data_IF_535881152896
#
_entry.id   IF_535881152896
#
_cell.length_a   1.000
_cell.length_b   1.000
_cell.length_c   1.000
_cell.angle_alpha   90.00
_cell.angle_beta   90.00
_cell.angle_gamma   90.00
#
_symmetry.space_group_name_H-M   'P 1'
#
loop_
_entity.id
_entity.type
_entity.pdbx_description
1 polymer ?
#
# COMPACT_ATOMS: atom_id res chain seq x y z
N UNK A 1 -6.06 -13.18 -8.18
CA UNK A 1 -6.36 -11.52 -7.63
C UNK A 1 -5.44 -11.56 -6.11
N UNK A 2 -4.74 -11.00 -5.47
CA UNK A 2 -4.64 -11.31 -3.86
C UNK A 2 -5.22 -9.93 -3.60
N UNK A 3 -5.86 -9.92 -2.20
CA UNK A 3 -6.43 -8.71 -0.98
C UNK A 3 -5.48 -8.87 -0.08
N UNK A 4 -5.14 -7.50 0.18
CA UNK A 4 -4.18 -6.88 0.89
C UNK A 4 -5.05 -6.17 1.82
N UNK A 5 -5.92 -6.60 3.25
CA UNK A 5 -6.08 -5.79 4.31
C UNK A 5 -4.92 -4.72 4.87
N UNK A 6 -5.65 -3.33 5.20
CA UNK A 6 -4.48 -2.51 5.48
C UNK A 6 -5.02 -2.23 6.75
N UNK A 7 -2.97 -1.79 7.48
CA UNK A 7 -3.18 -1.05 8.60
C UNK A 7 -2.56 0.26 8.86
N UNK A 8 -2.77 1.08 8.68
CA UNK A 8 -1.96 2.56 8.78
C UNK A 8 -2.09 2.66 10.73
N UNK A 9 -0.46 2.56 10.85
CA UNK A 9 -0.52 3.00 12.40
C UNK A 9 0.48 4.17 12.62
N UNK A 10 -0.19 4.87 13.87
CA UNK A 10 -0.13 6.14 14.63
C UNK A 10 0.47 5.71 16.12
N UNK A 11 1.13 6.20 16.47
CA UNK A 11 1.74 6.14 18.06
C UNK A 11 1.24 4.44 18.32
N UNK A 12 1.16 3.52 17.63
CA UNK A 12 1.29 1.72 17.77
C UNK A 12 -0.43 1.53 17.66
N UNK A 13 -1.37 2.37 17.28
CA UNK A 13 -2.51 2.12 17.35
C UNK A 13 -2.89 2.18 15.55
N UNK A 14 -3.89 1.33 15.54
CA UNK A 14 -4.51 1.92 13.68
C UNK A 14 -5.47 2.40 13.78
N UNK A 15 -5.22 3.03 12.75
CA UNK A 15 -5.91 4.29 12.39
C UNK A 15 -6.26 4.23 11.17
N UNK A 16 -7.37 5.64 10.56
CA UNK A 16 -7.61 6.09 8.82
C UNK A 16 -7.12 7.57 9.25
N UNK A 17 -6.18 8.39 8.81
CA UNK A 17 -6.27 9.31 8.16
C UNK A 17 -7.55 9.99 7.04
N UNK A 18 -8.09 10.95 7.42
CA UNK A 18 -9.19 11.32 5.84
C UNK A 18 -8.05 11.93 4.92
N UNK A 19 -8.36 11.72 3.83
CA UNK A 19 -7.14 12.39 2.85
C UNK A 19 -5.76 12.61 3.38
N UNK A 20 -5.25 11.87 3.93
CA UNK A 20 -3.70 11.94 4.28
C UNK A 20 -3.79 12.63 5.33
N UNK A 21 -4.42 13.72 5.68
CA UNK A 21 -4.34 14.62 6.65
C UNK A 21 -4.40 14.08 8.23
N UNK A 22 -3.05 14.15 8.91
CA UNK A 22 -2.60 13.99 10.29
C UNK A 22 -4.12 15.15 11.53
N UNK A 23 -4.19 15.81 10.95
CA UNK A 23 -4.89 16.47 11.95
C UNK A 23 -6.76 16.06 12.15
N UNK A 24 -7.14 15.13 11.00
CA UNK A 24 -8.11 13.87 11.07
C UNK A 24 -8.05 12.92 10.97
N UNK A 25 -7.66 12.08 12.58
CA UNK A 25 -7.47 11.29 12.50
C UNK A 25 -8.84 10.19 13.15
N UNK A 26 -8.65 8.87 12.75
CA UNK A 26 -9.97 7.94 13.69
C UNK A 26 -9.06 7.01 14.01
N UNK A 27 -9.18 6.16 15.09
CA UNK A 27 -8.65 5.10 15.78
C UNK A 27 -9.50 4.36 15.75
N UNK A 28 -9.28 3.09 14.91
CA UNK A 28 -10.07 1.84 15.23
C UNK A 28 -9.95 1.05 16.19
N UNK A 29 -8.74 0.90 16.34
CA UNK A 29 -8.19 -0.09 17.92
C UNK A 29 -6.89 -0.01 17.89
N UNK A 30 -6.40 0.17 19.66
CA UNK A 30 -5.21 0.19 20.24
C UNK A 30 -4.32 -1.02 19.89
N UNK A 31 -5.01 -2.05 19.31
CA UNK A 31 -4.39 -3.69 19.36
C UNK A 31 -3.87 -4.04 17.76
N UNK A 32 -2.72 -3.44 17.31
CA UNK A 32 -2.52 -4.01 15.84
C UNK A 32 -2.52 -5.07 15.40
N UNK A 33 -1.46 -5.89 16.68
CA UNK A 33 -1.19 -7.72 16.73
C UNK A 33 -2.97 -8.25 16.67
N UNK A 34 -3.54 -8.19 17.47
CA UNK A 34 -4.74 -8.79 17.25
C UNK A 34 -5.53 -8.05 15.82
N UNK A 35 -5.20 -7.24 15.04
CA UNK A 35 -6.38 -7.16 14.41
C UNK A 35 -5.68 -7.69 12.66
N UNK A 36 -4.08 -7.53 12.71
CA UNK A 36 -3.52 -9.00 12.06
C UNK A 36 -3.87 -10.19 12.32
N UNK A 37 -3.98 -10.31 13.65
CA UNK A 37 -4.72 -11.69 13.43
C UNK A 37 -6.46 -12.24 13.04
N UNK A 38 -6.83 -11.15 13.15
CA UNK A 38 -8.30 -11.43 12.78
C UNK A 38 -8.40 -11.23 11.38
N UNK A 39 -7.49 -10.57 10.47
CA UNK A 39 -6.90 -10.76 8.78
C UNK A 39 -6.60 -12.11 8.50
N UNK A 40 -5.38 -12.42 9.48
CA UNK A 40 -5.47 -13.79 9.13
C UNK A 40 -6.51 -15.09 9.08
N UNK A 41 -7.06 -15.02 9.97
CA UNK A 41 -8.32 -15.90 10.45
C UNK A 41 -9.44 -15.86 8.78
N UNK A 42 -9.49 -14.69 9.28
CA UNK A 42 -10.38 -14.35 8.01
C UNK A 42 -9.74 -15.27 6.36
N UNK A 43 -8.77 -15.29 6.37
CA UNK A 43 -8.10 -15.73 4.97
C UNK A 43 -7.17 -14.70 4.67
N UNK A 44 -6.61 -13.80 5.16
CA UNK A 44 -5.32 -13.33 4.60
C UNK A 44 -4.20 -14.00 4.39
N UNK A 45 -3.36 -14.11 3.39
CA UNK A 45 -2.20 -14.40 2.92
C UNK A 45 -0.95 -13.06 3.17
N UNK A 46 -1.38 -11.69 3.15
CA UNK A 46 -0.85 -11.00 2.83
C UNK A 46 -1.74 -9.56 3.76
N UNK A 47 -0.57 -8.71 4.00
CA UNK A 47 -1.18 -7.47 4.71
C UNK A 47 -0.43 -6.22 4.68
N UNK A 48 -0.97 -5.39 3.99
CA UNK A 48 -0.57 -3.79 3.76
C UNK A 48 -0.38 -3.19 4.71
N UNK A 49 0.83 -2.65 5.47
CA UNK A 49 0.82 -2.15 6.69
C UNK A 49 1.80 -0.57 6.44
N UNK A 50 1.64 0.99 6.89
CA UNK A 50 1.82 1.56 6.40
C UNK A 50 2.04 2.57 8.43
N UNK A 51 3.39 2.71 8.30
CA UNK A 51 3.94 3.74 9.15
C UNK A 51 3.79 4.87 9.62
N UNK A 52 2.66 5.59 9.54
CA UNK A 52 2.25 7.06 9.25
C UNK A 52 3.74 7.98 10.41
N UNK A 53 4.10 7.80 11.37
CA UNK A 53 4.73 8.13 12.32
C UNK A 53 6.14 8.11 11.84
N UNK A 54 6.78 7.02 10.88
CA UNK A 54 7.86 6.88 9.83
C UNK A 54 7.55 8.07 8.61
N UNK A 55 6.46 7.19 8.45
CA UNK A 55 6.44 8.32 6.75
C UNK A 55 6.50 10.16 6.93
N UNK A 56 6.15 10.60 8.45
CA UNK A 56 6.24 12.30 9.05
C UNK A 56 7.57 12.14 8.80
N UNK A 57 8.28 11.42 10.28
CA UNK A 57 9.49 11.49 10.25
C UNK A 57 10.54 11.15 9.97
N UNK A 58 10.56 10.21 8.61
CA UNK A 58 11.46 9.00 8.10
C UNK A 58 12.68 8.64 9.39
N UNK A 59 11.27 8.10 10.50
CA UNK A 59 12.41 7.25 11.63
C UNK A 59 11.27 6.58 11.62
N UNK A 60 11.47 5.05 11.45
CA UNK A 60 10.83 3.66 11.92
C UNK A 60 10.21 3.78 13.37
N UNK A 61 9.47 4.18 14.05
CA UNK A 61 8.82 4.36 15.50
C UNK A 61 7.53 3.22 15.49
N UNK A 62 7.06 2.55 14.44
CA UNK A 62 6.14 1.21 14.98
C UNK A 62 6.99 -0.07 14.39
N UNK A 63 8.70 0.15 14.40
CA UNK A 63 8.70 -1.06 13.35
C UNK A 63 8.96 -2.61 14.55
N UNK A 64 8.80 -2.62 15.78
CA UNK A 64 8.35 -3.81 16.44
C UNK A 64 7.70 -4.18 15.92
N UNK A 65 6.29 -3.59 16.05
CA UNK A 65 5.02 -4.12 15.75
C UNK A 65 4.93 -4.75 14.40
N UNK A 66 5.11 -3.94 13.70
CA UNK A 66 5.35 -4.65 12.02
C UNK A 66 6.38 -6.12 12.11
N UNK A 67 7.32 -6.13 12.64
CA UNK A 67 8.65 -7.00 12.80
C UNK A 67 7.33 -8.20 13.45
N UNK A 68 7.23 -8.06 14.46
CA UNK A 68 5.90 -8.89 15.16
C UNK A 68 4.63 -9.53 14.52
N UNK A 69 4.26 -8.51 13.53
CA UNK A 69 2.89 -8.85 12.55
C UNK A 69 3.99 -9.99 11.84
N UNK A 70 4.94 -9.68 11.12
CA UNK A 70 5.46 -10.35 9.82
C UNK A 70 6.11 -11.95 10.81
N UNK A 71 6.64 -12.06 12.12
CA UNK A 71 7.30 -13.33 12.46
C UNK A 71 6.37 -14.41 13.60
N UNK A 72 5.11 -13.34 14.00
CA UNK A 72 4.54 -14.47 14.88
C UNK A 72 3.14 -14.63 14.14
N UNK A 73 2.55 -13.67 13.25
CA UNK A 73 1.37 -14.04 12.68
C UNK A 73 1.34 -14.17 11.50
N UNK A 74 2.30 -14.29 11.08
CA UNK A 74 2.93 -15.25 9.75
C UNK A 74 1.99 -14.96 8.74
N UNK A 75 1.56 -13.50 8.48
CA UNK A 75 1.45 -13.19 7.26
C UNK A 75 2.70 -12.25 6.12
N UNK A 76 2.14 -12.29 4.98
CA UNK A 76 3.02 -11.71 4.24
C UNK A 76 3.22 -10.19 4.33
N UNK A 77 4.03 -9.73 5.25
CA UNK A 77 3.86 -7.72 5.32
C UNK A 77 4.66 -7.18 3.84
N UNK A 78 3.44 -6.36 3.49
CA UNK A 78 3.97 -5.58 2.60
C UNK A 78 4.21 -3.78 3.53
N UNK A 79 4.78 -3.25 3.54
CA UNK A 79 5.11 -2.69 4.53
C UNK A 79 5.66 -1.12 3.75
N UNK A 80 4.69 0.42 4.02
CA UNK A 80 5.28 1.85 3.42
C UNK A 80 5.66 2.40 4.37
N UNK A 81 6.16 3.74 4.33
CA UNK A 81 6.26 4.44 5.17
C UNK A 81 7.90 5.01 5.46
N UNK A 82 7.94 6.24 5.16
CA UNK A 82 9.81 6.81 5.73
C UNK A 82 10.71 6.12 5.10
N UNK A 83 10.43 4.77 4.10
CA UNK A 83 12.27 4.19 3.53
C UNK A 83 12.31 5.09 2.83
N UNK A 84 13.54 5.80 2.90
CA UNK A 84 14.33 7.07 2.39
C UNK A 84 15.54 6.73 1.86
N UNK A 85 16.42 5.35 2.28
CA UNK A 85 17.68 5.17 2.18
C UNK A 85 18.28 3.58 2.21
N UNK A 86 18.67 3.10 1.57
CA UNK A 86 19.39 1.63 2.02
C UNK A 86 19.42 0.83 3.17
N UNK A 87 19.93 1.57 3.90
CA UNK A 87 20.07 1.30 5.46
C UNK A 87 18.82 1.16 5.69
N UNK A 88 17.66 1.58 5.89
CA UNK A 88 16.27 1.20 6.16
C UNK A 88 15.90 0.31 5.76
N UNK A 89 15.77 0.76 4.20
CA UNK A 89 15.43 -1.00 3.15
C UNK A 89 15.72 -2.43 3.89
N UNK A 90 17.31 -2.19 3.85
CA UNK A 90 18.42 -3.31 4.39
C UNK A 90 17.46 -4.17 5.72
N UNK A 91 17.23 -3.20 6.33
CA UNK A 91 16.55 -3.89 8.18
C UNK A 91 15.26 -4.29 7.59
N UNK A 92 14.51 -3.40 7.34
CA UNK A 92 13.23 -4.19 6.80
C UNK A 92 13.16 -5.12 6.38
N UNK A 93 14.03 -5.64 5.12
CA UNK A 93 13.88 -6.91 4.27
C UNK A 93 14.50 -8.20 5.11
N UNK A 94 15.93 -8.06 5.34
CA UNK A 94 16.98 -8.74 6.30
C UNK A 94 16.97 -8.65 7.34
N UNK A 95 16.11 -7.84 7.90
CA UNK A 95 16.76 -8.00 9.87
C UNK A 95 15.32 -8.25 10.12
N UNK A 96 13.95 -7.75 9.70
CA UNK A 96 13.06 -7.73 9.85
C UNK A 96 11.75 -8.50 9.69
N UNK A 97 12.54 -9.20 8.52
CA UNK A 97 11.65 -10.14 7.48
C UNK A 97 10.25 -9.89 6.82
N UNK A 98 10.28 -8.75 6.51
CA UNK A 98 9.12 -7.75 5.88
C UNK A 98 9.15 -8.36 4.13
N UNK A 99 8.06 -8.57 3.50
CA UNK A 99 8.14 -9.26 2.48
C UNK A 99 7.89 -8.41 1.44
N UNK A 100 7.57 -7.33 1.53
CA UNK A 100 7.43 -6.12 0.47
C UNK A 100 7.87 -5.30 0.68
N UNK A 101 8.07 -3.98 0.32
CA UNK A 101 8.93 -2.33 0.89
C UNK A 101 7.93 -1.58 -0.11
N UNK A 102 7.57 -0.60 0.26
CA UNK A 102 6.70 0.40 -1.06
C UNK A 102 7.80 1.86 -0.55
N UNK A 103 8.19 1.77 -1.33
CA UNK A 103 8.76 3.06 -2.16
C UNK A 103 7.53 4.11 -2.78
N UNK A 104 7.24 4.98 -2.12
CA UNK A 104 6.29 5.84 -2.61
C UNK A 104 7.50 7.34 -2.86
N UNK A 105 7.38 8.39 -2.57
CA UNK A 105 7.88 9.67 -2.55
C UNK A 105 9.33 9.77 -2.77
N UNK A 106 10.31 8.62 -2.14
CA UNK A 106 11.84 8.19 -2.27
C UNK A 106 11.81 7.66 -3.83
N UNK A 107 10.60 6.84 -4.27
CA UNK A 107 10.96 6.47 -6.16
C UNK A 107 11.25 7.92 -6.91
N UNK A 108 10.53 8.96 -6.65
CA UNK A 108 10.34 10.30 -7.36
C UNK A 108 11.54 10.82 -7.06
N UNK A 109 11.88 11.28 -5.86
CA UNK A 109 12.81 12.18 -5.61
C UNK A 109 14.60 11.33 -5.26
N UNK A 110 14.61 10.71 -5.53
CA UNK A 110 16.20 9.44 -5.62
C UNK A 110 15.52 8.67 -6.26
N UNK A 111 16.35 8.66 -7.38
CA UNK A 111 16.19 7.76 -8.60
C UNK A 111 17.23 6.61 -8.24
N UNK A 112 18.52 7.13 -8.21
CA UNK A 112 19.88 6.57 -7.88
C UNK A 112 19.39 5.07 -6.83
N UNK A 113 19.10 5.83 -5.61
CA UNK A 113 18.66 4.81 -4.41
C UNK A 113 17.38 3.38 -5.23
N UNK A 114 16.53 4.42 -5.95
CA UNK A 114 14.91 3.43 -6.63
C UNK A 114 15.84 2.07 -7.13
N UNK A 115 17.09 2.96 -7.91
CA UNK A 115 17.61 1.60 -9.10
C UNK A 115 18.49 1.20 -8.66
N UNK A 116 18.93 1.34 -7.21
CA UNK A 116 19.87 0.49 -6.44
C UNK A 116 18.78 -0.74 -5.63
N UNK A 117 17.84 0.25 -5.12
CA UNK A 117 16.78 -0.76 -4.28
C UNK A 117 16.19 -1.92 -5.62
N UNK A 118 15.99 -1.51 -6.52
CA UNK A 118 15.22 -2.58 -7.38
C UNK A 118 16.05 -3.71 -7.83
N UNK A 119 17.30 -3.13 -8.00
CA UNK A 119 18.86 -3.93 -8.36
C UNK A 119 18.74 -5.43 -7.36
N UNK A 120 18.94 -4.72 -6.21
CA UNK A 120 19.51 -5.82 -5.16
C UNK A 120 18.15 -6.10 -5.18
N UNK A 121 16.85 -5.84 -4.45
CA UNK A 121 15.65 -6.73 -3.80
C UNK A 121 14.58 -7.34 -4.68
N UNK A 122 14.47 -6.61 -6.28
CA UNK A 122 13.41 -7.60 -7.34
C UNK A 122 12.59 -6.70 -6.69
N UNK A 123 11.30 -8.05 -6.60
CA UNK A 123 9.82 -8.69 -6.58
C UNK A 123 9.72 -8.08 -5.08
N UNK A 124 10.59 -7.94 -4.32
CA UNK A 124 10.56 -6.77 -2.85
C UNK A 124 10.18 -5.80 -2.75
N UNK A 125 10.49 -5.23 -3.96
CA UNK A 125 10.28 -3.95 -3.98
C UNK A 125 8.63 -3.71 -4.46
N UNK A 126 7.70 -2.78 -4.10
CA UNK A 126 6.81 -2.01 -4.95
C UNK A 126 6.91 -0.61 -4.75
N UNK A 127 6.59 -0.37 -6.15
CA UNK A 127 6.76 1.52 -6.40
C UNK A 127 5.13 1.64 -5.77
N UNK A 128 4.62 3.05 -4.84
CA UNK A 128 3.59 3.63 -4.78
C UNK A 128 3.49 5.25 -5.35
N UNK A 129 2.32 4.67 -6.33
CA UNK A 129 2.03 5.78 -7.10
C UNK A 129 0.42 6.10 -6.54
N UNK A 130 0.80 7.48 -5.44
CA UNK A 130 -0.07 8.08 -5.38
C UNK A 130 -0.74 9.26 -6.65
N UNK A 131 -1.92 9.47 -6.91
CA UNK A 131 -2.49 9.87 -8.34
C UNK A 131 -3.59 10.92 -8.05
N UNK A 132 -3.53 12.03 -8.62
CA UNK A 132 -4.75 13.09 -8.35
C UNK A 132 -5.28 13.47 -9.29
N UNK A 133 -6.62 13.15 -10.48
CA UNK A 133 -6.73 12.81 -11.30
C UNK A 133 -5.71 12.45 -12.73
N UNK A 134 -5.23 11.72 -12.19
CA UNK A 134 -4.01 10.69 -13.12
C UNK A 134 -2.70 11.80 -12.68
N UNK A 135 -2.37 12.64 -12.03
CA UNK A 135 -1.09 13.00 -11.95
C UNK A 135 -0.60 12.51 -10.34
N UNK A 136 0.85 12.38 -10.85
CA UNK A 136 1.37 11.30 -9.00
C UNK A 136 1.44 12.61 -8.32
N UNK A 137 0.96 12.40 -7.36
CA UNK A 137 1.16 13.43 -5.84
C UNK A 137 2.54 13.01 -4.98
N UNK A 138 3.26 14.05 -4.56
CA UNK A 138 4.49 13.65 -3.57
C UNK A 138 4.18 14.55 -2.14
N UNK A 139 5.05 13.91 -1.29
CA UNK A 139 5.26 14.86 0.08
C UNK A 139 3.70 14.77 0.57
N UNK A 140 2.85 12.95 0.79
CA UNK A 140 2.10 13.20 1.68
C UNK A 140 0.50 14.09 0.91
N UNK A 141 0.93 13.75 -0.46
CA UNK A 141 -0.28 14.50 -1.20
C UNK A 141 -0.22 15.81 -1.67
N UNK A 142 0.32 16.47 -0.76
CA UNK A 142 0.10 18.08 -0.75
C UNK A 142 0.84 18.83 -2.18
N UNK A 143 1.92 18.14 -2.91
CA UNK A 143 2.07 18.80 -3.98
C UNK A 143 1.80 17.90 -5.10
N UNK A 144 1.16 18.57 -6.41
CA UNK A 144 1.47 17.17 -7.70
C UNK A 144 2.64 17.82 -8.25
N UNK A 145 3.41 16.36 -9.00
CA UNK A 145 4.31 16.21 -9.25
C UNK A 145 4.61 16.91 -10.62
N UNK A 146 3.06 16.77 -11.71
CA UNK A 146 3.16 17.28 -13.16
C UNK A 146 3.52 15.89 -14.03
N UNK A 147 3.95 14.37 -13.52
CA UNK A 147 3.90 13.49 -14.48
C UNK A 147 2.80 12.91 -14.04
N UNK A 148 2.24 12.44 -15.08
CA UNK A 148 1.15 11.38 -15.46
C UNK A 148 1.42 9.78 -14.96
N UNK A 149 0.59 9.43 -13.70
CA UNK A 149 0.74 8.54 -13.49
C UNK A 149 1.42 7.00 -14.39
N UNK A 150 0.83 7.05 -15.10
CA UNK A 150 1.16 6.12 -16.69
C UNK A 150 3.18 5.71 -16.84
N UNK A 151 3.26 7.31 -17.38
CA UNK A 151 4.39 7.59 -17.34
C UNK A 151 5.60 7.75 -16.54
N UNK A 152 5.01 7.54 -15.25
CA UNK A 152 5.54 7.38 -14.04
C UNK A 152 6.28 5.55 -14.14
N UNK A 153 4.77 4.89 -13.87
CA UNK A 153 4.93 3.68 -14.17
C UNK A 153 5.06 2.86 -15.14
N UNK A 154 5.55 3.88 -16.37
CA UNK A 154 6.50 2.97 -17.61
C UNK A 154 8.13 2.92 -16.99
N UNK A 155 8.51 4.29 -16.34
CA UNK A 155 10.14 4.57 -16.31
C UNK A 155 9.98 3.39 -15.27
N UNK A 156 9.36 3.50 -14.15
CA UNK A 156 9.73 2.56 -12.69
C UNK A 156 9.99 1.25 -13.62
N UNK A 157 9.22 0.50 -14.57
CA UNK A 157 9.32 -0.25 -14.95
C UNK A 157 10.94 -0.47 -15.79
N UNK A 158 11.20 0.66 -16.90
CA UNK A 158 12.14 0.50 -17.27
C UNK A 158 13.50 0.50 -16.16
N UNK A 159 13.24 0.47 -15.67
CA UNK A 159 14.54 0.34 -13.74
C UNK A 159 14.31 -0.92 -13.54
N UNK A 160 13.31 -1.45 -13.74
CA UNK A 160 13.31 -2.59 -13.31
C UNK A 160 12.57 -3.09 -12.24
N UNK A 161 11.61 -2.32 -12.11
CA UNK A 161 9.91 -2.28 -11.32
C UNK A 161 9.20 -3.59 -11.89
N UNK A 162 8.52 -4.29 -10.74
CA UNK A 162 7.79 -5.44 -11.10
C UNK A 162 6.58 -4.95 -10.40
N UNK A 163 6.03 -4.84 -9.13
CA UNK A 163 5.13 -4.05 -8.65
C UNK A 163 4.55 -2.54 -8.59
N UNK A 164 3.26 -2.15 -8.65
CA UNK A 164 2.97 -1.02 -8.72
C UNK A 164 1.81 -1.12 -7.45
N UNK A 165 1.64 -0.22 -6.44
CA UNK A 165 0.32 0.19 -5.75
C UNK A 165 -0.18 1.19 -6.23
N UNK A 166 -0.81 1.57 -6.53
CA UNK A 166 -1.46 2.78 -7.55
C UNK A 166 -2.75 3.18 -6.36
N UNK A 167 -2.53 4.47 -5.62
CA UNK A 167 -4.06 4.93 -5.41
C UNK A 167 -4.11 5.92 -5.62
N UNK A 168 -5.87 5.89 -6.58
CA UNK A 168 -6.26 7.21 -6.48
C UNK A 168 -6.61 8.19 -4.94
N UNK A 169 -6.15 9.03 -4.94
CA UNK A 169 -6.49 9.51 -3.65
C UNK A 169 -7.56 10.40 -3.26
N UNK A 170 -8.21 10.60 -4.54
CA UNK A 170 -9.17 11.16 -4.29
C UNK A 170 -10.68 10.37 -4.00
N UNK A 171 -10.22 9.09 -4.15
CA UNK A 171 -11.16 8.04 -3.80
C UNK A 171 -10.67 7.49 -2.13
N UNK A 172 -9.52 7.59 -2.03
CA UNK A 172 -8.89 7.06 -0.70
C UNK A 172 -10.34 7.39 0.25
N UNK A 173 -10.41 6.57 0.71
CA UNK A 173 -10.92 6.40 2.42
C UNK A 173 -12.35 7.03 1.86
N UNK A 174 -13.00 7.48 0.86
CA UNK A 174 -14.49 7.77 0.46
C UNK A 174 -15.71 6.91 0.34
N UNK A 175 -14.65 5.68 0.07
CA UNK A 175 -15.54 4.66 0.07
C UNK A 175 -16.50 4.51 -1.22
N UNK A 176 -16.25 5.36 -2.61
CA UNK A 176 -16.96 5.20 -3.56
C UNK A 176 -16.91 4.35 -4.73
N UNK A 177 -16.16 3.60 -4.92
CA UNK A 177 -16.12 2.60 -5.79
C UNK A 177 -14.02 2.65 -5.97
N UNK A 178 -13.40 1.80 -6.54
CA UNK A 178 -11.89 2.03 -6.64
C UNK A 178 -12.16 2.59 -8.57
N UNK A 179 -10.71 2.60 -8.70
CA UNK A 179 -10.31 3.42 -9.86
C UNK A 179 -9.84 3.00 -10.91
N UNK A 180 -11.39 1.89 -11.33
CA UNK A 180 -11.21 0.88 -12.29
C UNK A 180 -10.60 1.04 -13.62
N UNK A 181 -10.83 2.24 -14.06
CA UNK A 181 -10.57 2.39 -15.17
C UNK A 181 -8.64 3.25 -15.60
N UNK A 182 -8.39 3.57 -14.74
CA UNK A 182 -7.02 4.17 -14.43
C UNK A 182 -6.17 2.85 -14.27
N UNK A 183 -6.95 2.27 -13.08
CA UNK A 183 -6.21 0.69 -12.91
C UNK A 183 -5.51 0.13 -14.10
N UNK A 184 -7.03 0.01 -14.61
CA UNK A 184 -6.91 -0.94 -15.74
C UNK A 184 -6.19 -0.23 -17.12
N UNK A 185 -5.98 0.36 -17.44
CA UNK A 185 -4.91 1.64 -18.32
C UNK A 185 -3.51 1.11 -17.64
N UNK A 186 -3.27 1.40 -16.54
CA UNK A 186 -2.11 1.16 -16.20
C UNK A 186 -1.67 -1.04 -16.32
N UNK A 187 -2.58 -1.22 -15.95
CA UNK A 187 -2.10 -2.69 -16.52
C UNK A 187 -2.04 -3.28 -18.07
N UNK A 188 -3.12 -2.78 -18.34
CA UNK A 188 -3.31 -2.65 -20.14
C UNK A 188 -1.60 -2.34 -20.81
N UNK A 189 -1.27 -0.83 -20.47
CA UNK A 189 -0.20 -0.55 -21.04
C UNK A 189 1.19 -1.06 -20.34
N UNK A 190 0.97 -1.31 -18.99
CA UNK A 190 2.46 -1.35 -18.44
C UNK A 190 2.66 -2.91 -18.32
N UNK A 191 2.01 -3.76 -18.25
CA UNK A 191 2.20 -5.26 -17.63
C UNK A 191 3.24 -5.70 -16.95
N UNK A 192 3.07 -4.69 -15.87
CA UNK A 192 3.23 -4.65 -14.85
C UNK A 192 2.13 -5.66 -13.47
N UNK A 193 3.08 -5.24 -12.40
CA UNK A 193 2.02 -6.35 -11.02
C UNK A 193 1.44 -5.27 -10.53
N UNK A 194 -0.14 -4.79 -11.04
CA UNK A 194 -0.63 -3.66 -10.49
C UNK A 194 -1.65 -3.90 -9.08
N UNK A 195 -1.03 -3.26 -7.76
CA UNK A 195 -2.07 -3.69 -6.65
C UNK A 195 -2.60 -2.20 -6.51
N UNK A 196 -4.23 -2.53 -6.81
CA UNK A 196 -5.43 -1.33 -6.48
C UNK A 196 -5.75 -0.61 -5.45
N UNK A 197 -5.10 0.82 -5.07
CA UNK A 197 -5.70 0.85 -3.46
C UNK A 197 -6.65 2.12 -3.48
N UNK A 198 -7.18 2.30 -2.66
CA UNK A 198 -8.30 3.66 -2.28
C UNK A 198 -9.82 3.21 -3.35
N UNK A 199 -10.66 3.95 -2.43
CA UNK A 199 -12.33 3.86 -3.33
C UNK A 199 -12.95 2.60 -2.41
N UNK A 200 -12.73 1.32 -2.24
CA UNK A 200 -13.17 0.39 -1.89
C UNK A 200 -14.58 0.33 -0.75
N UNK A 201 -15.43 0.02 -1.20
CA UNK A 201 -17.01 0.77 -0.21
C UNK A 201 -17.82 -0.28 -0.21
N UNK A 202 -17.74 -1.76 -0.77
CA UNK A 202 -18.47 -3.26 -0.80
C UNK A 202 -17.94 -3.98 -1.70
N UNK A 203 -18.21 -5.40 -1.28
CA UNK A 203 -17.71 -6.50 -1.31
C UNK A 203 -18.22 -6.47 -3.14
N UNK A 204 -19.17 -5.70 -3.59
CA UNK A 204 -19.28 -6.20 -5.38
C UNK A 204 -17.99 -5.15 -5.23
N UNK A 205 -17.30 -3.91 -4.77
CA UNK A 205 -15.94 -2.93 -5.42
C UNK A 205 -14.70 -3.90 -5.61
N UNK A 206 -14.86 -4.75 -4.62
CA UNK A 206 -13.50 -6.13 -4.69
C UNK A 206 -13.57 -7.15 -6.01
N UNK A 207 -15.07 -7.10 -6.40
CA UNK A 207 -15.42 -8.27 -7.52
C UNK A 207 -14.88 -7.07 -8.94
N UNK A 208 -15.53 -6.01 -8.80
CA UNK A 208 -15.52 -5.61 -9.88
C UNK A 208 -13.81 -5.05 -10.40
N UNK A 209 -13.08 -4.68 -9.42
CA UNK A 209 -11.42 -4.23 -9.27
C UNK A 209 -11.15 -5.56 -9.77
N UNK A 210 -11.41 -6.65 -9.27
CA UNK A 210 -10.86 -8.26 -10.33
C UNK A 210 -10.78 -7.66 -11.79
N UNK A 211 -11.85 -7.23 -12.30
CA UNK A 211 -12.42 -7.42 -13.84
C UNK A 211 -11.40 -6.11 -14.32
N UNK A 212 -10.25 -5.95 -13.99
CA UNK A 212 -9.66 -4.57 -14.28
C UNK A 212 -8.02 -5.37 -14.97
N UNK A 213 -7.71 -6.83 -14.30
CA UNK A 213 -6.74 -7.43 -14.44
C UNK A 213 -5.76 -6.79 -13.55
N UNK A 214 -5.81 -6.27 -12.52
CA UNK A 214 -5.23 -6.13 -11.14
C UNK A 214 -4.41 -7.34 -10.86
N UNK A 215 -2.83 -7.35 -10.22
CA UNK A 215 -2.75 -8.20 -9.22
C UNK A 215 -3.37 -8.70 -7.99
N UNK A 216 -3.37 -7.64 -7.16
CA UNK A 216 -4.01 -7.42 -5.76
C UNK A 216 -4.99 -5.73 -5.42
N UNK A 217 -5.57 -5.83 -4.67
CA UNK A 217 -6.24 -4.75 -3.92
C UNK A 217 -5.85 -4.71 -2.61
N UNK A 218 -5.78 -3.05 -2.27
CA UNK A 218 -6.06 -2.98 -0.70
C UNK A 218 -6.96 -2.73 -0.58
N UNK A 219 -7.57 -3.24 0.44
CA UNK A 219 -9.14 -2.73 1.46
C UNK A 219 -8.65 -2.30 2.72
N UNK A 220 -8.60 -0.54 2.86
CA UNK A 220 -8.49 -0.12 4.33
C UNK A 220 -9.93 -0.16 5.21
N UNK A 221 -10.17 0.89 5.07
CA UNK A 221 -11.29 1.54 5.92
C UNK A 221 -12.77 0.52 5.87
N UNK A 222 -12.83 0.48 4.52
CA UNK A 222 -14.24 -0.76 4.27
C UNK A 222 -14.41 -1.53 5.40
N UNK A 223 -13.41 -2.14 5.48
CA UNK A 223 -12.94 -3.30 6.77
C UNK A 223 -13.50 -3.02 8.04
N UNK A 224 -13.04 -2.12 8.28
CA UNK A 224 -12.93 -1.87 9.99
C UNK A 224 -14.63 -1.12 10.29
N UNK A 225 -15.21 -0.84 9.32
CA UNK A 225 -16.72 0.19 9.05
C UNK A 225 -17.87 -1.04 8.44
N UNK A 226 -17.57 -2.51 8.68
CA UNK A 226 -17.92 -3.76 8.20
C UNK A 226 -18.86 -3.66 6.82
N UNK A 227 -18.05 -2.66 5.93
CA UNK A 227 -18.83 -2.55 4.52
C UNK A 227 -18.11 -3.62 3.70
N UNK A 228 -17.35 -4.36 3.98
CA UNK A 228 -16.88 -5.66 3.22
C UNK A 228 -16.78 -6.30 4.28
N UNK A 229 -16.85 -7.76 3.92
CA UNK A 229 -16.91 -8.88 4.50
C UNK A 229 -15.25 -9.36 4.03
N UNK A 230 -14.68 -9.62 4.64
CA UNK A 230 -13.04 -10.15 4.37
C UNK A 230 -13.27 -11.10 4.19
N UNK A 231 -13.53 -11.97 4.75
CA UNK A 231 -13.46 -13.56 4.72
C UNK A 231 -14.50 -13.88 3.54
N UNK A 232 -15.83 -13.36 2.92
CA UNK A 232 -16.92 -13.68 1.87
C UNK A 232 -15.58 -13.15 0.52
N UNK A 233 -14.74 -11.89 0.58
CA UNK A 233 -14.09 -11.69 -0.40
C UNK A 233 -12.86 -12.51 -0.66
N UNK A 234 -12.12 -12.94 0.57
CA UNK A 234 -10.97 -13.69 0.30
C UNK A 234 -11.23 -15.19 -0.85
N UNK A 235 -12.74 -16.02 -0.44
CA UNK A 235 -13.16 -17.01 -1.00
C UNK A 235 -13.65 -16.99 -2.41
N UNK A 236 -13.56 -15.47 -2.98
CA UNK A 236 -14.44 -14.80 -4.30
C UNK A 236 -13.26 -14.83 -4.82
N UNK A 237 -11.79 -14.53 -4.75
CA UNK A 237 -10.72 -14.07 -5.99
C UNK A 237 -9.91 -15.02 -5.77
#
# INVERSE_FOLDING_TARGET
>A
MIILPAIDLLGGKCVRLRQGRYDDVTVYRDDPMGQAGEFKEAGASWIHIVDLDAARSGIPTNFSIIRDIASEIGLKVETGGGIRNMDTLKRWIEEYGVSRCVLGTSAIKDRKFTEEALKLYGEKIAIGIDAHKGEVAVDGWTKGGGVKALDFALTMKSIGAKTVIFTDISRDGMLTGPAFESTKELVDKTGLDIIASGGIGCDKDVLDIKGSGCSGVIIGKAIYEGKVDLKKCMQSV
#
